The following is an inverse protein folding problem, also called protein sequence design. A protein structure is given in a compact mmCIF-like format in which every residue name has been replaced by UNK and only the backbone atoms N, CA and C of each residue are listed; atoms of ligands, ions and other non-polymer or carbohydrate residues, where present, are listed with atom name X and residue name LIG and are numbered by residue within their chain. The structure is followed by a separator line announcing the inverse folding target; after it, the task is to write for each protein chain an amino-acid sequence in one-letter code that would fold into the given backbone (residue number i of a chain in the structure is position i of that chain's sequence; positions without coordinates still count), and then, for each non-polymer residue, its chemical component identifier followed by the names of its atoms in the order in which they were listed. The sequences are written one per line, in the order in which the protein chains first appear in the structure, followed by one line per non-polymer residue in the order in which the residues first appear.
data_IF_345733123773
#
_entry.id   IF_345733123773
#
_cell.length_a   1.000
_cell.length_b   1.000
_cell.length_c   1.000
_cell.angle_alpha   90.00
_cell.angle_beta   90.00
_cell.angle_gamma   90.00
#
_symmetry.space_group_name_H-M   'P 1'
#
loop_
_entity.id
_entity.type
_entity.pdbx_description
1 polymer ?
#
# COMPACT_ATOMS: atom_id res chain seq x y z
N UNK A 1 -15.06 11.52 -29.67
CA UNK A 1 -15.61 10.58 -28.78
C UNK A 1 -15.08 10.15 -27.40
N UNK A 2 -15.32 10.14 -26.17
CA UNK A 2 -14.90 10.11 -24.95
C UNK A 2 -15.04 8.17 -25.03
N UNK A 3 -13.77 7.52 -25.35
CA UNK A 3 -13.63 6.50 -24.92
C UNK A 3 -14.00 6.33 -23.25
N UNK A 4 -14.60 5.43 -22.54
CA UNK A 4 -14.97 5.29 -21.46
C UNK A 4 -14.92 4.11 -21.07
N UNK A 5 -13.54 3.47 -20.18
CA UNK A 5 -13.46 2.43 -19.75
C UNK A 5 -14.23 1.83 -18.68
N UNK A 6 -14.28 0.62 -18.15
CA UNK A 6 -15.00 0.06 -17.03
C UNK A 6 -14.18 -0.33 -16.03
N UNK A 7 -14.62 0.09 -14.75
CA UNK A 7 -14.36 0.32 -13.56
C UNK A 7 -14.42 -0.22 -12.82
N UNK A 8 -13.35 -1.97 -12.36
CA UNK A 8 -13.85 -2.73 -11.61
C UNK A 8 -13.86 -2.69 -10.01
N UNK A 9 -12.89 -1.25 -9.55
CA UNK A 9 -13.40 -0.95 -7.83
C UNK A 9 -15.12 -0.32 -7.94
N UNK A 10 -14.93 0.98 -8.98
CA UNK A 10 -16.17 1.71 -8.51
C UNK A 10 -17.50 0.94 -9.41
N UNK A 11 -16.76 0.08 -10.19
CA UNK A 11 -18.42 -0.58 -10.99
C UNK A 11 -19.20 0.11 -11.51
N UNK A 12 -18.64 1.44 -12.59
CA UNK A 12 -18.84 2.17 -13.31
C UNK A 12 -18.25 2.50 -14.43
N UNK A 13 -18.67 3.61 -15.38
CA UNK A 13 -17.93 3.43 -16.70
C UNK A 13 -17.33 5.23 -16.11
N UNK A 14 -15.92 4.97 -17.06
CA UNK A 14 -15.13 6.51 -16.73
C UNK A 14 -14.69 6.51 -17.84
N UNK A 15 -14.26 8.09 -17.98
CA UNK A 15 -13.09 8.66 -19.29
C UNK A 15 -11.89 7.73 -19.42
N UNK A 16 -11.36 7.39 -20.47
CA UNK A 16 -9.96 6.67 -20.80
C UNK A 16 -9.02 7.34 -19.81
N UNK A 17 -9.37 8.98 -20.17
CA UNK A 17 -8.03 10.10 -19.34
C UNK A 17 -8.05 9.71 -17.82
N UNK A 18 -8.92 9.48 -17.19
CA UNK A 18 -9.61 9.50 -15.68
C UNK A 18 -9.01 7.68 -15.35
N UNK A 19 -8.61 6.70 -16.31
CA UNK A 19 -8.40 5.37 -16.16
C UNK A 19 -6.59 4.95 -16.30
N UNK A 20 -6.52 4.19 -15.31
CA UNK A 20 -4.91 4.05 -15.58
C UNK A 20 -5.43 2.05 -15.45
N UNK A 21 -4.32 1.18 -15.90
CA UNK A 21 -4.01 0.01 -16.13
C UNK A 21 -3.11 -0.55 -14.70
N UNK A 22 -3.88 -1.22 -13.66
CA UNK A 22 -2.87 -1.40 -12.85
C UNK A 22 -2.73 -3.47 -13.10
N UNK A 23 -1.12 -3.74 -12.41
CA UNK A 23 -0.65 -4.88 -12.23
C UNK A 23 -1.17 -5.21 -11.24
N UNK A 24 -2.00 -6.62 -11.06
CA UNK A 24 -2.13 -7.36 -9.66
C UNK A 24 -1.70 -8.54 -10.13
N UNK A 25 -1.67 -9.77 -8.76
CA UNK A 25 -0.87 -10.54 -8.59
C UNK A 25 -1.82 -11.86 -9.54
N UNK A 26 -2.49 -11.14 -10.15
CA UNK A 26 -3.54 -12.04 -11.13
C UNK A 26 -3.88 -11.31 -12.34
N UNK A 27 -3.11 -10.80 -12.76
CA UNK A 27 -2.99 -9.98 -14.01
C UNK A 27 -3.40 -8.38 -14.01
N UNK A 28 -3.41 -7.67 -15.15
CA UNK A 28 -3.57 -6.30 -15.40
C UNK A 28 -5.43 -6.28 -14.93
N UNK A 29 -5.66 -4.87 -14.63
CA UNK A 29 -7.03 -4.82 -14.56
C UNK A 29 -7.30 -3.13 -14.35
N UNK A 30 -8.13 -2.79 -14.87
CA UNK A 30 -8.67 -0.94 -15.12
C UNK A 30 -9.32 -0.87 -14.07
N UNK A 31 -9.02 0.32 -13.27
CA UNK A 31 -9.26 1.11 -12.35
C UNK A 31 -9.01 3.08 -12.63
N UNK A 32 -9.99 3.45 -11.87
CA UNK A 32 -10.04 5.43 -12.23
C UNK A 32 -8.49 5.25 -11.07
N UNK A 33 -8.00 6.41 -11.59
CA UNK A 33 -7.18 7.19 -11.17
C UNK A 33 -7.55 7.64 -9.31
N UNK A 34 -8.25 8.16 -9.06
CA UNK A 34 -9.39 8.46 -7.73
C UNK A 34 -8.95 6.87 -6.89
N UNK A 35 -9.41 5.87 -7.28
CA UNK A 35 -9.54 4.86 -6.64
C UNK A 35 -8.19 4.10 -6.40
N UNK A 36 -7.40 4.30 -7.37
CA UNK A 36 -5.76 3.92 -7.08
C UNK A 36 -5.29 4.73 -6.23
N UNK A 37 -5.55 5.84 -6.22
CA UNK A 37 -4.71 6.85 -5.21
C UNK A 37 -4.95 6.49 -3.88
N UNK A 38 -6.42 6.41 -3.79
CA UNK A 38 -7.05 6.16 -2.78
C UNK A 38 -6.24 4.80 -2.21
N UNK A 39 -6.25 4.32 -2.79
CA UNK A 39 -5.29 2.61 -1.96
C UNK A 39 -4.11 2.72 -2.22
N UNK A 40 -3.61 3.27 -3.26
CA UNK A 40 -1.91 4.05 -2.58
C UNK A 40 -1.92 4.52 -0.81
N UNK A 41 -2.12 5.44 -1.04
CA UNK A 41 -2.63 6.06 0.41
C UNK A 41 -2.98 5.15 1.75
N UNK A 42 -3.51 4.17 1.44
CA UNK A 42 -3.73 3.37 2.38
C UNK A 42 -2.31 2.27 2.41
N UNK A 43 -1.91 1.92 1.78
CA UNK A 43 -0.76 1.08 1.40
C UNK A 43 0.21 2.02 1.87
N UNK A 44 0.57 2.91 1.88
CA UNK A 44 1.54 4.02 2.17
C UNK A 44 1.37 4.16 3.56
N UNK A 45 0.52 4.33 4.03
CA UNK A 45 -0.09 4.76 5.69
C UNK A 45 0.31 3.25 6.56
N UNK A 46 0.45 2.56 5.68
CA UNK A 46 0.50 0.70 6.30
C UNK A 46 2.11 0.61 6.33
N UNK A 47 2.54 0.75 5.56
CA UNK A 47 4.13 0.65 5.20
C UNK A 47 4.91 1.62 6.08
N UNK A 48 4.20 3.07 6.16
CA UNK A 48 4.93 4.09 7.27
C UNK A 48 4.73 3.32 8.85
N UNK A 49 3.58 2.77 9.20
CA UNK A 49 2.87 2.27 10.50
C UNK A 49 3.76 0.88 10.75
N UNK A 50 4.33 -0.32 9.19
CA UNK A 50 5.10 -0.91 10.07
C UNK A 50 6.57 -1.22 10.13
N UNK A 51 7.06 0.17 8.94
CA UNK A 51 8.45 0.36 9.52
C UNK A 51 8.38 1.07 10.62
N UNK A 52 7.39 1.95 11.26
CA UNK A 52 7.98 2.38 12.65
C UNK A 52 7.70 1.35 13.74
N UNK A 53 6.78 0.26 13.50
CA UNK A 53 6.97 -0.96 14.30
C UNK A 53 8.13 -1.49 14.28
N UNK A 54 8.91 -2.04 13.37
CA UNK A 54 10.02 -2.66 13.21
C UNK A 54 10.84 -2.15 14.21
N UNK A 55 10.94 -0.15 13.62
CA UNK A 55 12.41 0.58 14.46
C UNK A 55 11.68 0.17 16.11
N UNK A 56 10.46 0.58 16.41
CA UNK A 56 10.23 0.35 18.05
C UNK A 56 11.23 -1.28 18.27
N UNK A 57 10.47 -2.27 17.92
CA UNK A 57 11.10 -3.94 18.24
C UNK A 57 12.32 -4.05 18.11
N UNK A 58 13.21 -3.80 16.93
CA UNK A 58 14.60 -3.91 17.23
C UNK A 58 14.97 -2.79 18.21
N UNK A 59 14.85 -1.52 18.75
CA UNK A 59 14.94 -0.75 19.54
C UNK A 59 14.88 -1.92 21.00
N UNK A 60 13.69 -2.38 21.23
CA UNK A 60 13.43 -3.10 22.43
C UNK A 60 14.16 -4.44 22.37
N UNK A 61 14.67 -5.00 21.34
CA UNK A 61 15.51 -5.99 21.03
C UNK A 61 17.08 -6.03 21.42
N UNK A 62 17.27 -4.69 21.10
CA UNK A 62 19.08 -4.08 21.40
C UNK A 62 18.73 -4.11 23.14
N UNK A 63 17.82 -3.47 23.62
CA UNK A 63 17.71 -3.39 25.32
C UNK A 63 17.54 -4.66 25.76
N UNK A 64 16.72 -5.72 25.27
CA UNK A 64 16.91 -6.83 25.92
C UNK A 64 18.14 -7.44 25.85
N UNK A 65 18.68 -7.68 24.72
CA UNK A 65 20.10 -8.01 24.47
C UNK A 65 21.13 -7.61 25.41
N UNK A 66 20.97 -6.38 25.80
CA UNK A 66 21.78 -5.38 26.70
C UNK A 66 21.60 -6.34 27.95
N UNK A 67 20.41 -6.23 28.53
CA UNK A 67 20.16 -6.83 29.78
C UNK A 67 20.75 -8.32 30.06
N UNK A 68 20.56 -9.32 29.15
CA UNK A 68 20.87 -10.35 29.05
C UNK A 68 22.69 -10.38 29.04
N UNK A 69 23.31 -9.17 27.64
CA UNK A 69 24.85 -9.77 28.05
C UNK A 69 25.85 -8.97 29.53
N UNK A 70 24.74 -8.66 30.56
CA UNK A 70 25.10 -7.81 31.52
C UNK A 70 25.02 -8.76 32.94
N UNK A 71 24.74 -9.82 33.15
CA UNK A 71 24.65 -10.80 33.90
C UNK A 71 25.46 -12.08 33.61
N UNK A 72 26.86 -11.64 33.68
CA UNK A 72 27.55 -12.62 33.53
C UNK A 72 28.92 -12.27 34.88
#
# INVERSE_FOLDING_TARGET
MADTLYCYHCRTYHPREEMRQIDTKGGKRWRCIKSIEATKRSVAEREAFGKQMTAINKAEAQSKARILNGQS
#
